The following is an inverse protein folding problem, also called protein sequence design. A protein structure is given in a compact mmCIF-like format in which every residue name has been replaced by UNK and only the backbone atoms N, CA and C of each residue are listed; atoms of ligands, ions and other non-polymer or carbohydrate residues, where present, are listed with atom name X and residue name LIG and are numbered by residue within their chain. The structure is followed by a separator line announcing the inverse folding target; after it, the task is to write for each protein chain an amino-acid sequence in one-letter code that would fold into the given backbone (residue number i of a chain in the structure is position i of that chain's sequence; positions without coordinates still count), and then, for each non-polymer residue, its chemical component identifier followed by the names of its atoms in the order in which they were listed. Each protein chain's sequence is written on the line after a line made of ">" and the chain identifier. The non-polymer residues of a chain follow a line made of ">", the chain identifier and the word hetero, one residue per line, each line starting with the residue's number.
data_IF_685517914727
#
_entry.id   IF_685517914727
#
_cell.length_a   1.000
_cell.length_b   1.000
_cell.length_c   1.000
_cell.angle_alpha   90.00
_cell.angle_beta   90.00
_cell.angle_gamma   90.00
#
_symmetry.space_group_name_H-M   'P 1'
#
loop_
_entity.id
_entity.type
_entity.pdbx_description
1 polymer ?
#
# COMPACT_ATOMS: atom_id res chain seq x y z
N UNK A 1 11.80 1.91 0.42
CA UNK A 1 10.70 2.19 1.44
C UNK A 1 10.52 3.54 2.47
N UNK A 2 9.83 4.33 2.08
CA UNK A 2 10.06 5.41 2.57
C UNK A 2 8.69 5.98 3.72
N UNK A 3 9.33 5.77 4.73
CA UNK A 3 8.56 6.32 6.37
C UNK A 3 8.05 7.46 5.83
N UNK A 4 6.79 8.15 6.07
CA UNK A 4 6.20 9.36 6.26
C UNK A 4 5.26 9.56 7.15
N UNK A 5 4.91 11.20 7.84
CA UNK A 5 3.76 10.95 8.42
C UNK A 5 2.58 10.79 7.95
N UNK A 6 1.40 9.95 8.77
CA UNK A 6 0.10 9.60 8.12
C UNK A 6 -0.45 11.18 7.77
N UNK A 7 -1.21 10.60 6.61
CA UNK A 7 -2.09 12.35 5.99
C UNK A 7 -3.39 11.66 6.55
N UNK A 8 -3.77 10.77 6.80
CA UNK A 8 -5.22 10.11 7.18
C UNK A 8 -5.70 10.82 8.70
N UNK A 9 -7.03 11.38 8.85
CA UNK A 9 -7.09 12.53 9.82
C UNK A 9 -7.25 11.57 11.19
N UNK A 10 -7.75 9.90 11.07
CA UNK A 10 -7.72 9.51 12.20
C UNK A 10 -6.68 8.40 12.70
N UNK A 11 -5.27 8.95 12.44
CA UNK A 11 -4.14 8.93 12.47
C UNK A 11 -3.05 9.95 12.36
N UNK A 12 -3.72 10.53 12.96
CA UNK A 12 -2.65 12.20 13.79
C UNK A 12 -1.74 11.36 14.63
N UNK A 13 -0.53 12.25 14.10
CA UNK A 13 0.66 11.56 14.79
C UNK A 13 1.58 9.94 14.32
N UNK A 14 0.79 9.47 14.04
CA UNK A 14 1.10 8.11 13.44
C UNK A 14 1.95 8.42 12.28
N UNK A 15 2.42 7.24 11.75
CA UNK A 15 3.22 7.19 10.40
C UNK A 15 2.79 5.53 9.62
N UNK A 16 3.53 6.45 8.29
CA UNK A 16 2.74 5.40 7.08
C UNK A 16 4.32 4.91 6.43
N UNK A 17 3.97 3.61 5.84
CA UNK A 17 5.21 3.28 5.35
C UNK A 17 4.63 3.47 3.41
N UNK A 18 5.69 3.79 2.78
CA UNK A 18 4.95 4.07 1.62
C UNK A 18 6.09 3.03 0.25
N UNK A 19 5.50 2.25 -0.27
CA UNK A 19 6.38 1.12 -0.73
C UNK A 19 6.09 1.15 -2.25
N UNK A 20 7.55 1.11 -3.03
CA UNK A 20 7.08 1.22 -4.54
C UNK A 20 7.26 0.20 -4.92
N UNK A 21 6.28 -0.95 -5.67
CA UNK A 21 6.85 -1.73 -6.45
C UNK A 21 6.69 -2.03 -7.57
N UNK A 22 7.17 -2.94 -8.70
CA UNK A 22 7.03 -2.82 -10.33
C UNK A 22 6.00 -4.28 -10.02
N UNK A 23 4.76 -3.81 -11.02
CA UNK A 23 3.89 -5.50 -11.16
C UNK A 23 4.55 -6.02 -12.47
N UNK A 24 3.66 -7.19 -12.80
CA UNK A 24 4.10 -8.10 -13.81
C UNK A 24 3.85 -7.64 -15.50
N UNK A 25 3.14 -6.01 -15.32
CA UNK A 25 3.21 -5.31 -16.60
C UNK A 25 4.00 -4.13 -16.83
N UNK A 26 5.18 -4.11 -16.15
CA UNK A 26 6.34 -3.14 -16.11
C UNK A 26 5.84 -2.07 -15.19
N UNK A 27 4.66 -1.99 -14.71
CA UNK A 27 4.47 -0.56 -13.87
C UNK A 27 4.59 -0.19 -12.68
N UNK A 28 5.08 0.90 -12.55
CA UNK A 28 5.76 1.22 -10.86
C UNK A 28 4.38 1.83 -10.42
N UNK A 29 4.26 1.12 -8.91
CA UNK A 29 3.41 1.11 -8.46
C UNK A 29 3.02 1.46 -6.90
N UNK A 30 2.16 2.54 -6.01
CA UNK A 30 2.40 2.05 -4.66
C UNK A 30 1.43 1.88 -3.93
N UNK A 31 1.91 1.65 -2.79
CA UNK A 31 0.87 0.75 -1.77
C UNK A 31 1.35 1.53 -0.16
N UNK A 32 0.39 2.08 0.37
CA UNK A 32 0.54 2.63 1.60
C UNK A 32 0.47 1.68 2.67
N UNK A 33 1.00 1.39 3.27
CA UNK A 33 0.88 0.45 4.53
C UNK A 33 1.34 1.68 6.24
N UNK A 34 0.41 1.48 7.46
CA UNK A 34 0.75 2.27 8.51
C UNK A 34 2.04 1.14 9.00
N UNK A 35 2.79 2.09 9.14
CA UNK A 35 4.12 1.72 9.86
C UNK A 35 4.31 0.86 11.04
N UNK A 36 3.09 1.06 11.76
CA UNK A 36 2.83 0.41 13.38
C UNK A 36 2.32 -1.28 12.71
N UNK A 37 1.96 -1.51 11.93
CA UNK A 37 1.71 -3.00 11.63
C UNK A 37 2.77 -3.46 10.40
N UNK A 38 3.73 -2.59 10.32
CA UNK A 38 4.91 -3.74 9.52
C UNK A 38 6.10 -3.59 10.19
N UNK A 39 6.50 -2.81 11.78
CA UNK A 39 7.73 -2.61 12.44
C UNK A 39 7.50 -3.21 13.37
N UNK A 40 8.51 -3.88 13.73
CA UNK A 40 8.85 -5.36 14.43
C UNK A 40 8.69 -6.52 14.30
N UNK A 41 8.05 -6.64 12.96
CA UNK A 41 7.77 -8.24 12.52
C UNK A 41 8.98 -8.67 11.84
N UNK A 42 9.17 -9.57 11.71
CA UNK A 42 10.29 -10.24 10.76
C UNK A 42 10.05 -10.27 9.50
N UNK A 43 11.08 -10.27 8.45
CA UNK A 43 11.09 -9.87 7.19
C UNK A 43 10.23 -11.05 6.47
N UNK A 44 9.76 -12.00 6.81
CA UNK A 44 8.74 -13.14 6.12
C UNK A 44 7.52 -12.39 6.14
N UNK A 45 6.84 -11.93 7.38
CA UNK A 45 5.62 -11.35 8.04
C UNK A 45 5.01 -10.04 7.19
N UNK A 46 6.55 -9.46 6.65
CA UNK A 46 6.30 -8.07 6.19
C UNK A 46 6.17 -8.29 4.80
N UNK A 47 6.93 -9.33 4.12
CA UNK A 47 6.58 -10.13 2.99
C UNK A 47 4.94 -10.39 2.80
N UNK A 48 4.31 -11.07 3.54
CA UNK A 48 2.86 -11.39 3.79
C UNK A 48 2.27 -9.87 4.02
N UNK A 49 2.79 -9.11 4.84
CA UNK A 49 1.76 -8.00 4.92
C UNK A 49 2.13 -7.48 3.31
N UNK A 50 3.12 -7.05 3.39
CA UNK A 50 3.15 -6.33 1.72
C UNK A 50 2.24 -6.75 0.98
N UNK A 51 2.11 -8.77 0.65
CA UNK A 51 1.64 -9.07 -0.58
C UNK A 51 0.01 -8.50 -0.16
N UNK A 52 -0.36 -8.71 0.84
CA UNK A 52 -2.02 -8.56 1.65
C UNK A 52 -1.82 -7.08 0.47
N UNK A 53 -1.70 -6.07 1.23
CA UNK A 53 -1.93 -4.52 0.66
C UNK A 53 -1.76 -4.64 -0.53
N UNK A 54 -0.62 -5.05 -1.56
CA UNK A 54 -0.67 -5.18 -2.81
C UNK A 54 -1.76 -6.06 -3.09
N UNK A 55 -2.64 -7.17 -2.53
CA UNK A 55 -3.12 -7.57 -3.80
C UNK A 55 -4.89 -6.79 -3.16
N UNK A 56 -4.98 -6.18 -2.19
CA UNK A 56 -6.44 -5.41 -1.46
C UNK A 56 -6.28 -4.13 -2.81
N UNK A 57 -5.38 -3.53 -3.11
CA UNK A 57 -5.32 -2.29 -4.11
C UNK A 57 -5.45 -2.59 -5.36
N UNK A 58 -4.85 -3.56 -5.57
CA UNK A 58 -4.93 -4.32 -7.08
C UNK A 58 -6.14 -4.89 -7.11
N UNK A 59 -7.04 -5.69 -6.31
CA UNK A 59 -8.61 -5.92 -6.15
C UNK A 59 -9.16 -4.78 -6.38
N UNK A 60 -8.95 -3.67 -5.35
CA UNK A 60 -9.87 -2.63 -6.06
C UNK A 60 -9.60 -1.86 -7.41
N UNK A 61 -8.49 -1.66 -7.26
CA UNK A 61 -8.21 -1.13 -9.07
C UNK A 61 -9.12 -2.22 -9.91
N UNK A 62 -9.17 -3.53 -9.88
CA UNK A 62 -9.42 -4.38 -11.05
C UNK A 62 -11.18 -4.28 -11.15
N UNK A 63 -12.01 -3.56 -9.64
CA UNK A 63 -13.23 -3.16 -9.83
C UNK A 63 -13.07 -1.82 -11.05
N UNK A 64 -12.59 -0.95 -11.31
CA UNK A 64 -12.42 0.19 -11.94
C UNK A 64 -12.23 -0.09 -13.26
N UNK A 65 -11.86 -1.24 -13.82
CA UNK A 65 -11.07 -1.52 -15.02
C UNK A 65 -12.45 -1.31 -16.25
N UNK A 66 -12.21 -1.08 -16.89
CA UNK A 66 -12.89 -0.40 -17.92
C UNK A 66 -14.42 0.32 -17.93
N UNK A 67 -14.52 1.01 -16.32
CA UNK A 67 -15.55 2.24 -15.77
C UNK A 67 -15.13 2.98 -16.17
N UNK A 68 -15.99 4.29 -17.18
CA UNK A 68 -16.14 5.04 -17.10
C UNK A 68 -15.66 5.99 -15.95
N UNK A 69 -14.84 6.18 -15.01
CA UNK A 69 -15.37 7.71 -13.92
C UNK A 69 -14.94 9.18 -14.71
N UNK A 70 -16.58 9.67 -14.13
CA UNK A 70 -16.53 11.40 -14.35
C UNK A 70 -16.05 11.47 -12.77
N UNK A 71 -14.89 12.69 -13.39
CA UNK A 71 -14.55 13.65 -12.60
C UNK A 71 -14.94 14.75 -12.23
#
# INVERSE_FOLDING_TARGET
>A
MSKVPSAEAGRAGKYDLIVTYQDSAGRMRIVTIPYEEFAGKSEEEQMELLRKYIKAEETERLRFVGREIKV
#
